data_IF_699619983181
#
_entry.id   IF_699619983181
#
_cell.length_a   1.000
_cell.length_b   1.000
_cell.length_c   1.000
_cell.angle_alpha   90.00
_cell.angle_beta   90.00
_cell.angle_gamma   90.00
#
_symmetry.space_group_name_H-M   'P 1'
#
loop_
_entity.id
_entity.type
_entity.pdbx_description
1 polymer ?
#
# COMPACT_ATOMS: atom_id res chain seq x y z
N UNK A 1 0.76 4.99 22.24
CA UNK A 1 0.80 3.81 23.41
C UNK A 1 0.71 2.40 22.55
N UNK A 2 1.64 1.40 22.21
CA UNK A 2 1.36 -0.15 21.94
C UNK A 2 1.54 -0.74 23.52
N UNK A 3 0.31 -1.40 23.57
CA UNK A 3 0.44 -2.21 24.46
C UNK A 3 0.48 -3.76 23.99
N UNK A 4 0.88 -4.41 25.48
CA UNK A 4 1.29 -6.41 24.75
C UNK A 4 2.44 -5.70 23.59
N UNK A 5 3.12 -5.68 23.75
CA UNK A 5 4.43 -5.77 23.09
C UNK A 5 4.99 -6.89 23.00
N UNK A 6 4.89 -7.37 23.57
CA UNK A 6 5.61 -9.69 24.13
C UNK A 6 4.66 -10.70 24.31
N UNK A 7 3.31 -10.31 24.28
CA UNK A 7 2.16 -11.08 24.23
C UNK A 7 2.24 -12.12 22.69
N UNK A 8 3.43 -11.14 21.60
CA UNK A 8 3.31 -12.15 20.49
C UNK A 8 4.71 -11.79 19.90
N UNK A 9 5.71 -12.43 19.19
CA UNK A 9 7.13 -12.48 18.74
C UNK A 9 6.67 -11.53 17.80
N UNK A 10 5.73 -11.82 16.53
CA UNK A 10 5.31 -10.60 15.24
C UNK A 10 5.39 -9.07 16.17
N UNK A 11 4.13 -9.25 17.04
CA UNK A 11 3.63 -7.51 17.40
C UNK A 11 5.41 -7.37 18.01
N UNK A 12 6.19 -7.71 18.79
CA UNK A 12 7.24 -7.14 19.13
C UNK A 12 8.10 -6.60 18.07
N UNK A 13 8.52 -7.87 16.80
CA UNK A 13 9.38 -7.16 16.12
C UNK A 13 8.47 -6.33 14.75
N UNK A 14 7.20 -6.31 14.84
CA UNK A 14 6.66 -4.86 14.48
C UNK A 14 6.83 -3.63 14.78
N UNK A 15 6.91 -3.64 16.33
CA UNK A 15 7.42 -2.59 17.10
C UNK A 15 9.14 -2.02 17.12
N UNK A 16 9.23 -3.18 16.85
CA UNK A 16 11.30 -2.96 16.97
C UNK A 16 11.52 -2.41 15.48
N UNK A 17 11.00 -2.72 15.01
CA UNK A 17 11.25 -2.27 13.22
C UNK A 17 10.59 -0.67 12.97
N UNK A 18 9.64 -0.89 13.39
CA UNK A 18 8.69 0.81 13.36
C UNK A 18 10.01 1.90 13.87
N UNK A 19 10.54 1.64 15.33
CA UNK A 19 11.33 2.08 15.80
C UNK A 19 13.42 2.35 15.49
N UNK A 20 13.45 1.48 14.50
CA UNK A 20 15.22 1.18 14.02
C UNK A 20 15.09 2.11 12.55
N UNK A 21 13.62 1.85 11.84
CA UNK A 21 13.24 2.31 10.27
C UNK A 21 13.21 3.80 10.38
N UNK A 22 12.05 4.11 11.42
CA UNK A 22 12.08 6.07 12.24
C UNK A 22 13.34 6.28 12.40
N UNK A 23 13.98 5.79 13.18
CA UNK A 23 15.18 6.14 13.75
C UNK A 23 16.43 6.86 12.40
N UNK A 24 16.22 5.64 11.23
CA UNK A 24 17.16 5.65 10.76
C UNK A 24 17.22 6.75 9.27
N UNK A 25 15.66 6.82 9.12
CA UNK A 25 15.34 7.78 8.23
C UNK A 25 15.12 9.52 8.60
N UNK A 26 15.05 9.26 9.88
CA UNK A 26 14.72 10.63 10.83
C UNK A 26 16.25 11.24 10.92
N UNK A 27 17.13 10.73 10.89
CA UNK A 27 18.44 11.29 10.70
C UNK A 27 19.41 11.62 9.98
N UNK A 28 18.56 11.52 8.58
CA UNK A 28 18.66 12.10 7.43
C UNK A 28 18.37 14.01 7.23
N UNK A 29 18.91 14.69 7.45
CA UNK A 29 18.59 16.35 7.38
C UNK A 29 17.49 16.58 6.81
N UNK A 30 17.28 16.02 5.03
CA UNK A 30 16.57 16.17 4.24
C UNK A 30 15.18 15.67 4.61
N UNK A 31 15.05 14.62 5.44
CA UNK A 31 13.25 13.86 6.11
C UNK A 31 13.06 15.10 6.70
N UNK A 32 12.70 16.02 7.15
CA UNK A 32 12.66 16.97 8.18
C UNK A 32 10.68 17.01 7.51
N UNK A 33 10.32 17.01 6.23
CA UNK A 33 9.26 17.40 5.29
C UNK A 33 8.34 16.29 5.47
N UNK A 34 8.78 15.08 5.20
CA UNK A 34 8.47 13.90 3.97
C UNK A 34 8.07 12.90 5.11
N UNK A 35 8.17 12.40 6.33
CA UNK A 35 8.46 11.64 6.91
C UNK A 35 8.30 12.16 8.43
N UNK A 36 7.14 11.10 9.71
CA UNK A 36 6.97 11.64 10.42
C UNK A 36 8.33 11.05 11.56
N UNK A 37 8.45 11.84 12.14
CA UNK A 37 9.86 11.89 13.16
C UNK A 37 10.01 11.00 14.32
N UNK A 38 10.47 10.78 14.56
CA UNK A 38 10.12 9.79 16.17
C UNK A 38 11.22 11.18 16.84
N UNK A 39 10.55 11.28 18.04
CA UNK A 39 11.20 12.90 18.98
C UNK A 39 11.40 11.73 20.37
N UNK A 40 10.98 10.46 20.31
CA UNK A 40 11.44 9.87 22.39
C UNK A 40 10.67 8.28 22.29
N UNK A 41 11.54 7.38 22.67
CA UNK A 41 10.84 6.25 23.04
C UNK A 41 11.01 6.19 24.22
N UNK A 42 9.74 6.35 25.25
CA UNK A 42 9.77 5.52 26.63
C UNK A 42 9.21 4.41 26.69
N UNK A 43 9.92 3.98 27.53
CA UNK A 43 9.62 2.37 28.38
C UNK A 43 9.72 2.80 29.73
N UNK A 44 8.93 1.73 30.59
CA UNK A 44 9.12 1.54 31.81
C UNK A 44 10.21 0.86 32.27
N UNK A 45 10.62 1.34 33.04
CA UNK A 45 11.71 0.98 33.84
C UNK A 45 12.54 -0.33 35.04
N UNK A 46 10.96 -0.74 35.02
CA UNK A 46 11.01 -2.31 35.33
C UNK A 46 10.13 -3.00 34.22
N UNK A 47 10.71 -3.34 33.60
CA UNK A 47 9.90 -4.89 32.31
C UNK A 47 9.59 -5.99 33.50
N UNK A 48 8.26 -5.98 33.58
CA UNK A 48 7.80 -6.73 34.17
C UNK A 48 7.13 -7.92 33.08
N UNK A 49 7.32 -9.41 32.89
CA UNK A 49 6.49 -9.62 31.80
C UNK A 49 5.43 -10.70 32.47
N UNK A 50 4.79 -9.96 33.41
CA UNK A 50 2.96 -10.26 33.69
C UNK A 50 2.91 -9.11 33.66
N UNK A 51 2.66 -7.71 34.03
CA UNK A 51 2.21 -6.97 33.55
C UNK A 51 2.31 -5.73 33.20
N UNK A 52 1.83 -5.12 32.04
CA UNK A 52 1.47 -3.90 31.25
C UNK A 52 2.55 -3.16 30.39
N UNK A 53 3.16 -4.32 29.27
CA UNK A 53 4.20 -4.16 28.59
C UNK A 53 3.51 -3.40 27.46
N UNK A 54 3.78 -2.09 27.75
CA UNK A 54 3.71 -0.65 26.43
C UNK A 54 4.77 -0.13 26.57
N UNK A 55 5.02 0.67 25.39
CA UNK A 55 5.75 0.87 24.46
C UNK A 55 5.16 3.03 24.58
N UNK A 56 5.51 3.93 24.63
CA UNK A 56 5.28 5.04 24.27
C UNK A 56 6.38 5.33 23.20
N UNK A 57 6.08 5.71 22.09
CA UNK A 57 6.80 6.15 20.94
C UNK A 57 5.92 7.53 20.88
N UNK A 58 6.57 8.75 21.14
CA UNK A 58 6.75 9.83 20.95
C UNK A 58 7.17 10.20 19.57
N UNK A 59 6.29 10.92 18.98
CA UNK A 59 6.37 11.56 17.35
C UNK A 59 5.84 12.90 17.26
N UNK A 60 6.72 13.29 15.97
CA UNK A 60 6.17 14.57 15.84
C UNK A 60 4.38 14.51 15.63
N UNK A 61 4.08 15.80 16.06
CA UNK A 61 2.27 16.23 16.12
C UNK A 61 2.26 16.64 14.67
N UNK A 62 1.20 15.91 13.93
CA UNK A 62 0.32 16.21 12.90
C UNK A 62 -1.22 16.62 13.43
N UNK A 63 -2.05 17.04 12.81
CA UNK A 63 -3.51 17.71 13.21
C UNK A 63 -4.50 16.66 12.73
N UNK A 64 -3.86 15.71 11.94
CA UNK A 64 -4.83 14.94 11.59
C UNK A 64 -4.05 13.91 10.52
N UNK A 65 -4.78 12.35 10.16
CA UNK A 65 -4.78 11.82 9.30
C UNK A 65 -5.59 12.35 7.87
N UNK A 66 -5.15 11.54 6.80
CA UNK A 66 -5.54 11.59 5.25
C UNK A 66 -7.24 11.35 5.41
N UNK A 67 -7.04 9.57 6.35
CA UNK A 67 -8.71 8.76 6.32
C UNK A 67 -9.55 10.25 6.94
N UNK A 68 -9.12 10.60 8.35
CA UNK A 68 -10.10 11.50 8.78
C UNK A 68 -10.67 12.82 8.22
N UNK A 69 -9.50 13.00 7.38
CA UNK A 69 -9.12 13.92 6.25
C UNK A 69 -10.95 13.92 5.00
N UNK A 70 -10.51 12.94 4.32
CA UNK A 70 -11.40 12.27 3.67
C UNK A 70 -12.72 11.61 3.82
N UNK A 71 -13.02 11.49 5.17
CA UNK A 71 -14.09 11.70 6.31
C UNK A 71 -14.91 13.20 6.43
N UNK A 72 -14.02 13.98 6.27
CA UNK A 72 -14.77 15.38 6.36
C UNK A 72 -14.52 16.25 5.07
N UNK A 73 -14.00 15.57 4.42
CA UNK A 73 -14.20 16.75 2.85
C UNK A 73 -15.65 16.50 2.41
N UNK A 74 -16.43 15.40 2.83
CA UNK A 74 -17.66 15.35 2.52
C UNK A 74 -18.66 16.46 2.41
N UNK A 75 -18.24 17.80 3.19
CA UNK A 75 -18.55 18.90 4.06
C UNK A 75 -18.20 20.36 3.54
N UNK A 76 -17.13 19.94 3.11
CA UNK A 76 -15.98 20.88 2.48
C UNK A 76 -15.69 20.85 0.64
N UNK A 77 -15.36 22.57 0.55
CA UNK A 77 -15.10 22.24 -0.78
C UNK A 77 -13.29 21.89 -1.05
N UNK A 78 -13.15 21.06 -1.21
CA UNK A 78 -11.85 20.20 -1.97
C UNK A 78 -11.33 20.24 -3.47
N UNK A 79 -10.57 20.82 -3.70
CA UNK A 79 -10.21 20.85 -5.00
C UNK A 79 -9.46 19.90 -5.52
N UNK A 80 -9.18 19.87 -6.83
CA UNK A 80 -7.63 19.20 -7.69
C UNK A 80 -6.68 19.65 -7.15
N UNK A 81 -6.88 20.94 -7.41
CA UNK A 81 -5.06 21.93 -6.56
C UNK A 81 -5.01 20.95 -5.74
N UNK A 82 -5.65 20.97 -4.40
CA UNK A 82 -5.47 20.63 -2.87
C UNK A 82 -5.26 18.93 -3.07
N UNK A 83 -5.65 18.43 -4.12
CA UNK A 83 -5.39 16.96 -4.20
C UNK A 83 -4.12 16.70 -4.75
N UNK A 84 -3.84 17.58 -6.00
CA UNK A 84 -2.47 17.82 -6.75
C UNK A 84 -1.18 17.86 -5.35
N UNK A 85 -1.99 18.74 -4.63
CA UNK A 85 -0.64 18.91 -3.39
C UNK A 85 -0.19 17.78 -2.80
N UNK A 86 -1.56 16.92 -1.99
CA UNK A 86 -1.31 16.23 -1.18
C UNK A 86 -0.53 14.94 -1.96
N UNK A 87 -1.06 14.45 -3.32
CA UNK A 87 -0.42 13.79 -3.94
C UNK A 87 0.98 13.74 -4.35
N UNK A 88 1.62 15.30 -4.50
CA UNK A 88 2.74 15.72 -4.58
C UNK A 88 3.38 15.60 -3.21
N UNK A 89 3.19 15.82 -2.39
CA UNK A 89 3.87 15.64 -0.61
C UNK A 89 3.93 14.17 -0.64
N UNK A 90 3.26 13.69 -0.75
CA UNK A 90 3.49 11.81 -0.64
C UNK A 90 4.30 11.35 -1.75
N UNK A 91 4.16 11.40 -2.82
CA UNK A 91 5.53 11.02 -3.88
C UNK A 91 6.50 11.52 -3.26
N UNK A 92 6.82 12.45 -2.74
CA UNK A 92 8.15 13.05 -2.38
C UNK A 92 8.50 12.20 -0.88
N UNK A 93 7.47 11.65 -0.39
CA UNK A 93 8.02 11.12 1.43
C UNK A 93 8.16 9.84 0.11
N UNK A 94 7.45 9.34 -0.26
CA UNK A 94 7.81 7.66 -1.45
C UNK A 94 8.94 7.50 -1.81
N UNK A 95 9.75 8.72 -2.97
CA UNK A 95 10.81 8.76 -3.40
C UNK A 95 11.74 8.93 -2.37
N UNK A 96 11.08 9.76 -1.01
CA UNK A 96 12.80 9.94 -0.10
C UNK A 96 12.89 8.38 0.37
N UNK A 97 11.62 7.43 0.77
CA UNK A 97 11.67 6.61 1.75
C UNK A 97 12.72 5.61 0.70
N UNK A 98 12.28 5.06 -0.57
CA UNK A 98 12.77 4.58 -1.59
C UNK A 98 14.41 4.70 -1.85
N UNK A 99 14.31 5.98 -2.07
CA UNK A 99 16.13 6.60 -2.28
C UNK A 99 17.05 5.92 -0.58
N UNK A 100 16.30 5.73 0.06
CA UNK A 100 16.89 5.14 1.74
C UNK A 100 16.64 3.52 1.21
N UNK A 101 16.78 2.78 0.11
CA UNK A 101 15.85 1.13 0.09
C UNK A 101 14.85 1.18 1.41
N UNK A 102 13.47 1.95 1.52
CA UNK A 102 12.91 1.45 2.38
C UNK A 102 11.22 1.36 1.90
N UNK A 103 10.81 0.37 1.38
CA UNK A 103 9.46 0.03 1.22
C UNK A 103 8.57 0.20 2.48
N UNK A 104 7.53 0.93 2.13
CA UNK A 104 6.23 0.97 3.21
C UNK A 104 5.08 0.04 3.26
N UNK A 105 4.95 -0.63 2.35
CA UNK A 105 4.19 -1.70 2.42
C UNK A 105 2.89 -1.54 2.84
N UNK A 106 2.39 -0.61 3.51
CA UNK A 106 1.24 -0.20 4.06
C UNK A 106 0.53 1.10 3.98
N UNK A 107 1.05 1.69 2.49
CA UNK A 107 0.44 2.75 2.50
C UNK A 107 -1.32 3.25 2.56
N UNK A 108 -1.80 4.03 3.00
CA UNK A 108 -3.18 4.15 3.31
C UNK A 108 -3.84 5.17 4.11
N UNK A 109 -4.64 5.67 3.89
CA UNK A 109 -4.96 7.07 4.07
C UNK A 109 -4.67 7.32 5.64
N UNK A 110 -4.85 6.04 6.90
CA UNK A 110 -4.39 6.39 8.02
C UNK A 110 -3.08 6.76 8.62
N UNK A 111 -1.87 5.94 7.31
CA UNK A 111 -0.52 6.23 7.38
C UNK A 111 -0.02 7.61 6.70
N UNK A 112 -1.14 8.04 6.28
CA UNK A 112 -0.52 9.77 5.61
C UNK A 112 -0.82 10.83 6.31
N UNK A 113 -0.07 11.27 7.45
CA UNK A 113 -0.49 12.51 8.45
C UNK A 113 -0.20 13.91 7.21
N UNK A 114 -1.32 15.01 8.07
CA UNK A 114 -1.68 15.96 7.26
C UNK A 114 -1.94 17.02 8.18
N UNK A 115 -1.21 18.28 7.71
CA UNK A 115 -1.41 19.61 8.70
C UNK A 115 -2.73 20.39 8.27
N UNK A 116 -3.11 21.76 8.15
CA UNK A 116 -3.98 22.66 7.43
C UNK A 116 -3.02 23.06 6.55
N UNK A 117 -2.07 23.10 6.53
CA UNK A 117 -1.20 23.62 4.60
C UNK A 117 -1.56 22.74 3.90
N UNK A 118 -1.75 21.73 3.98
CA UNK A 118 -1.81 20.32 3.34
C UNK A 118 -0.44 20.09 3.27
N UNK A 119 0.44 19.91 4.19
CA UNK A 119 2.18 19.20 3.87
C UNK A 119 1.43 17.79 4.23
N UNK A 120 2.16 16.69 3.93
CA UNK A 120 2.15 15.46 4.05
C UNK A 120 2.99 14.46 4.93
N UNK A 121 2.78 13.82 5.44
CA UNK A 121 4.16 12.92 6.25
C UNK A 121 4.09 11.38 6.49
N UNK A 122 4.65 10.66 5.69
CA UNK A 122 4.04 9.17 6.32
C UNK A 122 4.74 8.57 7.20
N UNK A 123 3.96 7.97 8.32
CA UNK A 123 4.18 7.62 9.15
C UNK A 123 3.85 5.32 9.21
N UNK A 124 3.63 5.03 10.45
CA UNK A 124 3.60 3.87 10.42
C UNK A 124 4.35 2.22 9.62
N UNK A 125 5.79 2.47 10.06
CA UNK A 125 6.78 1.09 8.85
C UNK A 125 6.44 -0.12 10.10
N UNK A 126 5.85 -0.46 10.81
CA UNK A 126 5.68 -2.09 11.43
C UNK A 126 5.35 -2.74 10.17
N UNK A 127 5.11 -2.45 9.48
CA UNK A 127 5.23 -3.60 7.87
C UNK A 127 6.34 -3.54 6.81
N UNK A 128 7.05 -2.36 7.27
CA UNK A 128 8.00 -1.67 6.17
C UNK A 128 9.15 -2.89 5.99
N UNK A 129 9.65 -3.01 4.90
CA UNK A 129 11.39 -3.59 4.42
C UNK A 129 12.52 -3.24 3.68
N UNK A 130 13.17 -3.40 3.85
CA UNK A 130 14.24 -3.16 2.43
C UNK A 130 13.75 -3.51 1.25
N UNK A 131 14.00 -2.74 0.47
CA UNK A 131 13.85 -2.90 -0.67
C UNK A 131 15.16 -3.97 -1.64
N UNK A 132 15.17 -5.19 -1.87
CA UNK A 132 15.60 -6.13 -2.15
C UNK A 132 16.48 -5.32 -3.44
N UNK A 133 17.67 -4.49 -3.25
CA UNK A 133 18.65 -4.27 -4.16
C UNK A 133 17.86 -3.46 -5.32
N UNK A 134 18.30 -1.97 -5.57
CA UNK A 134 17.26 -1.36 -6.19
C UNK A 134 17.41 -1.90 -7.79
N UNK A 135 16.22 -1.78 -8.57
CA UNK A 135 16.74 -2.53 -9.83
C UNK A 135 17.18 -1.38 -10.61
N UNK A 136 18.54 -1.70 -11.72
CA UNK A 136 19.59 -0.73 -11.96
C UNK A 136 18.94 0.04 -12.58
N UNK A 137 19.66 1.35 -12.67
CA UNK A 137 18.79 2.78 -13.26
C UNK A 137 18.14 2.60 -14.51
N UNK A 138 16.95 2.40 -14.74
CA UNK A 138 16.62 2.36 -16.09
C UNK A 138 15.81 3.71 -16.31
N UNK A 139 16.16 4.19 -17.59
CA UNK A 139 15.77 4.79 -18.57
C UNK A 139 13.74 4.87 -18.07
N UNK A 140 13.02 5.28 -18.22
CA UNK A 140 11.26 5.13 -18.67
C UNK A 140 11.35 5.04 -19.44
N UNK A 141 10.79 3.21 -19.91
CA UNK A 141 10.19 2.87 -21.62
C UNK A 141 9.33 3.81 -21.72
N UNK A 142 9.66 4.20 -22.91
CA UNK A 142 8.62 5.38 -23.15
C UNK A 142 7.43 4.27 -24.43
N UNK A 143 7.53 3.16 -24.49
CA UNK A 143 7.03 2.36 -25.31
C UNK A 143 6.54 0.72 -24.08
N UNK A 144 5.30 0.28 -24.48
CA UNK A 144 4.75 -0.89 -23.39
C UNK A 144 5.30 -2.49 -24.31
N UNK A 145 6.30 -2.14 -25.50
CA UNK A 145 7.27 -3.20 -25.71
C UNK A 145 8.24 -2.89 -25.00
N UNK A 146 9.38 -1.97 -25.06
CA UNK A 146 10.54 -1.62 -24.04
C UNK A 146 9.81 -2.42 -22.70
N UNK A 147 8.91 -1.77 -22.07
CA UNK A 147 8.69 -2.61 -20.87
C UNK A 147 8.52 -4.00 -20.16
N UNK A 148 7.81 -4.57 -21.78
CA UNK A 148 8.51 -6.21 -21.93
C UNK A 148 9.73 -6.80 -21.28
N UNK A 149 10.49 -6.03 -22.53
CA UNK A 149 11.98 -6.81 -22.51
C UNK A 149 12.73 -6.47 -21.63
N UNK A 150 12.38 -5.19 -21.08
CA UNK A 150 13.24 -5.20 -19.51
C UNK A 150 13.10 -5.64 -18.41
N UNK A 151 10.90 -6.26 -18.08
CA UNK A 151 10.77 -6.98 -17.80
C UNK A 151 11.40 -8.52 -16.93
N UNK A 152 11.46 -9.22 -18.62
CA UNK A 152 12.23 -10.03 -18.55
C UNK A 152 13.42 -10.29 -18.63
N UNK A 153 13.81 -8.84 -18.84
CA UNK A 153 15.83 -8.80 -18.44
C UNK A 153 16.35 -9.08 -17.17
N UNK A 154 15.18 -7.89 -16.73
CA UNK A 154 15.96 -8.11 -14.87
C UNK A 154 15.22 -9.22 -14.03
N UNK A 155 14.35 -9.84 -14.64
CA UNK A 155 13.97 -11.53 -14.12
C UNK A 155 15.34 -12.35 -14.15
N UNK A 156 15.80 -12.19 -15.14
CA UNK A 156 17.23 -13.58 -15.82
C UNK A 156 17.80 -12.28 -15.18
N UNK A 157 18.44 -11.40 -15.28
CA UNK A 157 20.11 -10.95 -14.43
C UNK A 157 19.52 -10.49 -13.07
N UNK A 158 18.68 -11.81 -11.88
CA UNK A 158 18.03 -11.59 -10.71
C UNK A 158 18.44 -13.10 -10.35
N UNK A 159 18.25 -13.87 -11.03
CA UNK A 159 18.68 -15.35 -11.23
C UNK A 159 20.18 -15.38 -9.77
N UNK A 160 20.85 -14.96 -10.35
CA UNK A 160 22.07 -15.22 -9.58
C UNK A 160 22.60 -14.37 -8.53
N UNK A 161 21.61 -13.63 -7.76
CA UNK A 161 21.87 -12.63 -6.43
C UNK A 161 21.02 -13.67 -5.13
N UNK A 162 21.95 -13.13 -4.00
CA UNK A 162 21.53 -14.54 -3.04
C UNK A 162 20.14 -13.55 -2.24
N UNK A 163 19.71 -15.10 -2.24
CA UNK A 163 18.11 -15.54 -1.82
C UNK A 163 18.01 -14.91 -0.51
N UNK A 164 18.02 -14.03 0.12
CA UNK A 164 17.87 -14.12 2.08
C UNK A 164 16.12 -14.78 1.95
N UNK A 165 15.92 -15.94 2.49
CA UNK A 165 14.62 -16.32 2.61
C UNK A 165 13.71 -15.56 4.06
N UNK A 166 12.68 -14.48 3.15
CA UNK A 166 12.15 -13.42 3.59
C UNK A 166 10.69 -14.31 4.14
N UNK A 167 10.23 -14.26 5.35
CA UNK A 167 8.89 -14.38 6.01
C UNK A 167 8.15 -13.31 6.08
N UNK A 168 6.86 -13.46 5.07
CA UNK A 168 5.64 -12.53 5.49
C UNK A 168 5.13 -12.79 6.65
N UNK A 169 4.51 -11.11 7.11
CA UNK A 169 3.47 -11.02 8.01
C UNK A 169 2.11 -11.91 8.03
N UNK A 170 1.50 -12.56 8.70
CA UNK A 170 0.31 -13.18 8.06
C UNK A 170 -0.98 -12.08 8.41
N UNK A 171 -0.51 -11.40 9.11
CA UNK A 171 -2.00 -10.52 9.81
C UNK A 171 -1.57 -9.06 9.61
N UNK A 172 -3.22 -8.74 9.10
CA UNK A 172 -3.49 -7.25 8.00
C UNK A 172 -4.82 -7.08 8.28
N UNK A 173 -5.01 -5.68 8.65
CA UNK A 173 -6.28 -5.22 9.08
C UNK A 173 -7.09 -4.28 7.43
N UNK A 174 -6.22 -3.97 6.69
CA UNK A 174 -6.49 -3.23 5.93
C UNK A 174 -6.33 -3.61 4.19
N UNK A 175 -6.91 -4.05 3.70
CA UNK A 175 -6.51 -5.05 2.66
C UNK A 175 -6.80 -4.33 0.74
N UNK A 176 -7.25 -3.09 1.16
CA UNK A 176 -7.88 -2.13 -0.53
C UNK A 176 -6.86 -1.45 -0.99
N UNK A 177 -5.77 -1.59 -0.58
CA UNK A 177 -4.37 -0.44 -1.10
C UNK A 177 -3.63 -1.77 -1.05
N UNK A 178 -3.47 -3.00 -0.95
CA UNK A 178 -2.43 -3.19 -1.20
C UNK A 178 -2.50 -4.07 -3.16
N UNK A 179 -1.15 -4.19 -3.35
CA UNK A 179 -0.55 -4.49 -4.76
C UNK A 179 -0.99 -5.84 -5.20
N UNK A 180 -1.40 -6.25 -6.48
CA UNK A 180 -1.08 -7.58 -6.57
C UNK A 180 -0.22 -8.51 -6.18
N UNK A 181 0.26 -8.29 -6.08
CA UNK A 181 1.82 -9.04 -6.06
C UNK A 181 2.53 -9.73 -4.40
N UNK A 182 1.54 -8.36 -3.71
CA UNK A 182 1.61 -8.00 -2.33
C UNK A 182 0.81 -9.70 -1.64
N UNK A 183 -0.46 -9.27 -2.52
CA UNK A 183 -1.54 -10.07 -2.41
C UNK A 183 -1.47 -11.91 -2.81
N UNK A 184 -0.50 -11.60 -3.99
CA UNK A 184 -0.01 -13.32 -4.04
C UNK A 184 0.49 -13.88 -3.51
N UNK A 185 1.57 -13.10 -2.30
CA UNK A 185 3.03 -13.16 -1.76
C UNK A 185 3.96 -13.82 -2.75
N UNK A 186 4.42 -12.63 -3.93
CA UNK A 186 5.29 -13.16 -4.64
C UNK A 186 6.53 -12.57 -3.23
N UNK A 187 8.13 -13.37 -4.17
CA UNK A 187 8.95 -13.16 -3.09
C UNK A 187 9.68 -12.24 -3.83
N UNK A 188 9.48 -11.60 -5.10
CA UNK A 188 10.38 -10.50 -5.14
C UNK A 188 9.43 -9.48 -5.79
N UNK A 189 9.35 -8.01 -4.93
CA UNK A 189 8.52 -6.69 -5.10
C UNK A 189 9.24 -5.80 -4.47
N UNK A 190 9.16 -4.12 -5.10
CA UNK A 190 10.13 -3.07 -4.68
C UNK A 190 8.79 -1.98 -4.81
N UNK A 191 9.82 -0.80 -5.04
CA UNK A 191 9.30 0.13 -4.89
C UNK A 191 7.34 0.68 -5.50
N UNK A 192 7.74 -0.08 -6.69
CA UNK A 192 6.22 -0.18 -7.18
C UNK A 192 4.71 -0.46 -6.32
N UNK A 193 4.80 -1.21 -5.41
CA UNK A 193 4.20 -1.84 -4.50
C UNK A 193 3.14 -0.51 -3.74
N UNK A 194 4.20 0.70 -3.04
CA UNK A 194 3.82 1.43 -2.59
C UNK A 194 3.26 2.71 -3.53
N UNK A 195 3.31 2.80 -4.90
CA UNK A 195 2.93 3.47 -6.19
C UNK A 195 1.59 2.67 -6.33
N UNK A 196 1.27 1.65 -6.53
CA UNK A 196 0.28 1.19 -6.27
C UNK A 196 -0.88 1.21 -5.43
N UNK A 197 -0.90 1.54 -4.04
CA UNK A 197 -0.96 1.90 -2.73
C UNK A 197 -1.36 3.63 -3.19
N UNK A 198 -1.06 4.25 -3.69
CA UNK A 198 -1.06 5.88 -3.75
C UNK A 198 -1.69 5.79 -4.65
N UNK A 199 -2.12 5.62 -5.90
CA UNK A 199 -3.02 5.14 -6.90
C UNK A 199 -4.14 4.71 -6.56
N UNK A 200 -4.44 4.24 -5.61
CA UNK A 200 -6.01 3.67 -4.67
C UNK A 200 -6.33 4.84 -3.83
N UNK A 201 -5.53 5.56 -3.47
CA UNK A 201 -5.91 6.75 -2.50
C UNK A 201 -6.06 7.61 -3.60
N UNK A 202 -5.45 8.40 -4.52
CA UNK A 202 -5.73 8.88 -5.45
C UNK A 202 -7.14 8.65 -6.54
N UNK A 203 -7.93 7.61 -6.18
CA UNK A 203 -8.98 7.18 -7.09
C UNK A 203 -10.26 8.12 -5.89
N UNK A 204 -9.42 7.77 -4.02
CA UNK A 204 -10.98 8.34 -3.32
C UNK A 204 -10.75 9.94 -3.37
N UNK A 205 -9.59 10.28 -3.72
CA UNK A 205 -9.23 11.74 -3.26
C UNK A 205 -9.98 12.34 -4.70
N UNK A 206 -10.10 11.79 -5.69
CA UNK A 206 -10.64 12.46 -6.54
C UNK A 206 -12.50 12.40 -6.48
N UNK A 207 -12.96 11.20 -6.44
CA UNK A 207 -13.87 11.34 -5.74
C UNK A 207 -14.81 12.34 -4.67
N UNK A 208 -13.23 12.79 -3.74
CA UNK A 208 -13.74 13.92 -2.58
C UNK A 208 -13.74 15.17 -3.12
N UNK A 209 -13.15 15.43 -4.20
CA UNK A 209 -13.55 16.70 -5.08
C UNK A 209 -14.50 17.53 -5.10
N UNK A 210 -14.68 18.66 -4.80
CA UNK A 210 -16.10 19.97 -5.17
C UNK A 210 -17.00 19.16 -6.89
N UNK A 211 -16.32 18.46 -8.16
CA UNK A 211 -16.76 18.17 -9.10
C UNK A 211 -17.95 16.86 -9.04
N UNK A 212 -17.34 15.80 -8.25
CA UNK A 212 -18.24 15.13 -7.77
C UNK A 212 -19.09 14.84 -6.59
N UNK A 213 -18.42 15.42 -5.57
CA UNK A 213 -19.37 15.72 -4.28
C UNK A 213 -20.56 17.02 -4.88
N UNK A 214 -20.40 17.54 -5.94
CA UNK A 214 -21.68 18.35 -5.89
C UNK A 214 -22.66 17.75 -7.01
N UNK A 215 -22.14 16.32 -7.73
CA UNK A 215 -22.82 16.24 -8.92
C UNK A 215 -23.82 15.30 -8.79
N UNK A 216 -24.26 14.65 -7.14
CA UNK A 216 -25.32 14.17 -6.29
C UNK A 216 -25.12 12.59 -6.96
N UNK A 217 -23.90 12.32 -7.62
CA UNK A 217 -23.57 10.79 -8.12
C UNK A 217 -23.14 9.80 -6.31
N UNK A 218 -23.74 9.11 -6.29
CA UNK A 218 -22.82 8.26 -4.92
C UNK A 218 -21.82 7.42 -5.78
N UNK A 219 -20.38 7.66 -5.89
CA UNK A 219 -19.36 7.49 -6.44
C UNK A 219 -18.47 6.48 -4.92
N UNK A 220 -18.30 5.23 -5.41
CA UNK A 220 -17.53 4.19 -4.92
C UNK A 220 -16.92 4.86 -4.31
N UNK A 221 -16.21 5.38 -2.49
CA UNK A 221 -14.48 5.92 -2.42
C UNK A 221 -13.71 5.11 -2.99
N UNK A 222 -13.96 3.68 -2.67
CA UNK A 222 -11.99 2.82 -2.50
C UNK A 222 -12.77 1.80 -3.77
N UNK A 223 -11.45 2.45 -4.78
CA UNK A 223 -11.44 1.59 -6.33
C UNK A 223 -11.70 0.05 -5.92
N UNK A 224 -10.75 -0.04 -4.86
CA UNK A 224 -10.68 -2.14 -4.86
C UNK A 224 -11.00 -2.51 -3.69
N UNK A 225 -12.01 -2.53 -3.46
CA UNK A 225 -13.42 -2.77 -1.94
C UNK A 225 -13.21 -4.29 -1.94
N UNK A 226 -12.08 -5.16 -1.38
CA UNK A 226 -12.16 -6.63 -1.10
C UNK A 226 -12.48 -6.75 0.03
N UNK A 227 -13.45 -7.58 0.41
CA UNK A 227 -13.68 -7.88 1.73
C UNK A 227 -12.81 -9.10 2.59
N UNK A 228 -11.63 -10.02 1.78
CA UNK A 228 -10.66 -10.98 2.28
C UNK A 228 -9.15 -10.95 1.31
N UNK A 229 -8.45 -11.59 2.02
CA UNK A 229 -7.10 -11.76 0.82
C UNK A 229 -6.69 -12.90 0.84
N UNK A 230 -6.94 -14.09 0.05
CA UNK A 230 -6.13 -15.56 -0.63
C UNK A 230 -4.99 -15.14 -0.83
N UNK A 231 -4.21 -15.74 -0.67
CA UNK A 231 -4.04 -16.47 1.05
C UNK A 231 -3.05 -15.77 2.08
N UNK A 232 -3.03 -13.90 2.28
CA UNK A 232 -2.62 -13.94 3.73
C UNK A 232 -3.46 -13.58 4.82
N UNK A 233 -4.58 -13.84 4.31
CA UNK A 233 -6.08 -13.24 5.41
C UNK A 233 -7.34 -14.10 4.73
N UNK A 234 -6.89 -15.51 4.24
CA UNK A 234 -8.39 -15.93 3.40
C UNK A 234 -9.73 -16.11 4.64
N UNK A 235 -10.70 -15.85 3.79
CA UNK A 235 -12.33 -15.71 4.86
C UNK A 235 -11.64 -17.47 4.83
N UNK A 236 -12.49 -17.93 6.40
CA UNK A 236 -12.60 -19.02 6.96
C UNK A 236 -14.16 -19.65 6.68
N UNK A 237 -14.39 -20.91 5.66
CA UNK A 237 -15.24 -21.59 6.10
C UNK A 237 -15.32 -23.06 6.70
N UNK A 238 -16.76 -23.51 6.84
CA UNK A 238 -16.80 -24.96 7.99
C UNK A 238 -16.60 -25.42 6.64
N UNK A 239 -16.37 -26.72 7.00
CA UNK A 239 -16.34 -27.60 5.51
C UNK A 239 -17.16 -28.62 6.50
N UNK A 240 -18.15 -29.53 5.51
CA UNK A 240 -18.78 -30.76 5.84
C UNK A 240 -18.72 -30.95 7.13
N UNK A 241 -17.59 -30.95 7.48
CA UNK A 241 -17.01 -32.32 9.09
C UNK A 241 -16.66 -31.27 9.80
N UNK A 242 -17.30 -29.30 9.56
CA UNK A 242 -16.41 -28.61 11.12
C UNK A 242 -15.47 -28.08 11.09
N UNK A 243 -14.73 -28.42 10.24
CA UNK A 243 -12.96 -27.97 9.83
C UNK A 243 -13.32 -26.45 9.73
N UNK A 244 -12.63 -25.46 9.91
CA UNK A 244 -12.39 -24.32 9.07
C UNK A 244 -11.51 -24.27 8.35
N UNK A 245 -11.30 -24.73 7.03
CA UNK A 245 -10.67 -24.18 5.62
C UNK A 245 -10.89 -22.93 5.24
N UNK A 246 -9.06 -22.26 4.94
CA UNK A 246 -9.22 -21.23 3.97
C UNK A 246 -9.89 -21.08 2.70
N UNK A 247 -10.84 -20.56 2.33
CA UNK A 247 -11.41 -20.29 0.71
C UNK A 247 -11.46 -18.71 0.41
N UNK A 248 -11.20 -18.80 -0.71
CA UNK A 248 -11.10 -17.15 -1.47
C UNK A 248 -12.47 -17.02 -1.55
N UNK A 249 -12.62 -15.92 -0.87
CA UNK A 249 -14.37 -15.41 -0.74
C UNK A 249 -14.64 -14.38 -2.22
N UNK A 250 -15.88 -14.41 -2.69
CA UNK A 250 -16.26 -13.96 -3.97
C UNK A 250 -16.18 -12.87 -4.28
N UNK A 251 -15.82 -11.80 -2.43
CA UNK A 251 -15.58 -10.47 -2.69
C UNK A 251 -13.91 -10.84 -2.33
N UNK A 252 -13.17 -11.33 -2.71
CA UNK A 252 -12.05 -11.01 -2.51
C UNK A 252 -11.05 -10.37 -2.72
N UNK A 253 -9.93 -9.52 -2.70
CA UNK A 253 -9.07 -8.46 -3.18
C UNK A 253 -8.67 -8.65 -4.54
N UNK A 254 -7.95 -9.83 -4.80
CA UNK A 254 -7.74 -10.31 -5.84
C UNK A 254 -8.46 -10.28 -7.06
N UNK A 255 -10.07 -10.82 -6.74
CA UNK A 255 -11.13 -10.88 -7.43
C UNK A 255 -11.31 -9.37 -8.09
N UNK A 256 -11.13 -8.71 -7.19
CA UNK A 256 -12.31 -7.00 -7.10
C UNK A 256 -11.44 -6.64 -7.79
N UNK A 257 -9.91 -6.61 -7.67
CA UNK A 257 -9.03 -6.14 -9.01
C UNK A 257 -8.94 -6.20 -10.20
N UNK A 258 -8.69 -8.00 -10.51
CA UNK A 258 -9.26 -8.34 -11.76
C UNK A 258 -10.97 -8.00 -12.51
N UNK A 259 -11.93 -8.14 -11.73
CA UNK A 259 -13.10 -7.64 -12.13
C UNK A 259 -12.89 -6.16 -12.78
N UNK A 260 -12.28 -5.50 -12.05
CA UNK A 260 -12.15 -4.00 -12.00
C UNK A 260 -11.36 -3.41 -13.04
N UNK A 261 -10.65 -4.30 -13.41
CA UNK A 261 -9.49 -4.03 -14.70
C UNK A 261 -9.68 -4.38 -15.81
N UNK A 262 -9.80 -5.74 -15.59
CA UNK A 262 -10.63 -6.71 -16.73
C UNK A 262 -9.51 -7.45 -17.08
N UNK A 263 -9.83 -7.56 -18.21
CA UNK A 263 -8.44 -8.83 -19.08
C UNK A 263 -7.06 -8.45 -18.21
N UNK A 264 -6.53 -8.96 -18.14
CA UNK A 264 -4.72 -9.09 -17.98
C UNK A 264 -4.17 -9.63 -19.03
N UNK A 265 -3.76 -8.99 -19.60
CA UNK A 265 -2.38 -9.50 -20.63
C UNK A 265 -1.30 -10.71 -20.49
N UNK A 266 -0.69 -11.21 -20.66
CA UNK A 266 0.33 -12.59 -20.52
C UNK A 266 1.48 -11.25 -19.81
N UNK A 267 1.81 -10.07 -20.39
CA UNK A 267 2.72 -9.16 -19.92
C UNK A 267 2.42 -8.57 -18.37
N UNK A 268 0.66 -8.53 -18.24
CA UNK A 268 0.15 -8.34 -16.77
C UNK A 268 0.86 -9.12 -15.50
N UNK A 269 0.89 -10.60 -16.11
CA UNK A 269 0.90 -11.43 -15.09
C UNK A 269 2.21 -11.76 -14.72
N UNK A 270 3.56 -11.78 -16.02
CA UNK A 270 4.40 -12.07 -16.26
C UNK A 270 5.30 -12.36 -14.79
N UNK A 271 5.02 -10.89 -13.72
CA UNK A 271 6.08 -11.41 -12.83
C UNK A 271 5.33 -12.62 -11.94
N UNK A 272 4.30 -13.55 -11.78
CA UNK A 272 4.19 -14.02 -10.93
C UNK A 272 5.14 -15.26 -11.23
N UNK A 273 5.66 -15.48 -9.75
CA UNK A 273 7.01 -16.62 -10.15
C UNK A 273 6.37 -17.95 -9.47
N UNK A 274 4.81 -17.92 -8.97
CA UNK A 274 4.55 -19.27 -8.26
C UNK A 274 3.34 -19.48 -9.37
N UNK A 275 3.58 -20.87 -9.76
CA UNK A 275 2.35 -21.45 -10.53
C UNK A 275 1.11 -21.93 -9.82
N UNK A 276 0.98 -21.71 -8.95
CA UNK A 276 -0.14 -21.45 -8.01
C UNK A 276 -1.30 -20.19 -7.76
N UNK A 277 -0.22 -18.86 -7.92
CA UNK A 277 -0.71 -18.06 -8.08
C UNK A 277 -1.19 -17.22 -9.28
N UNK A 278 -0.18 -18.21 -10.61
CA UNK A 278 -0.59 -17.91 -11.64
C UNK A 278 -1.95 -18.74 -12.18
N UNK A 279 -2.18 -20.06 -11.56
CA UNK A 279 -3.46 -21.11 -11.95
C UNK A 279 -4.65 -20.16 -11.00
N UNK A 280 -4.57 -19.44 -9.96
CA UNK A 280 -5.51 -18.46 -9.25
C UNK A 280 -5.78 -17.81 -10.15
N UNK A 281 -5.15 -17.15 -10.92
CA UNK A 281 -5.11 -15.74 -11.47
C UNK A 281 -5.96 -16.19 -13.19
N UNK A 282 -5.39 -17.35 -13.18
CA UNK A 282 -6.23 -17.26 -14.44
C UNK A 282 -7.85 -18.20 -14.89
N UNK A 283 -7.83 -18.94 -13.29
CA UNK A 283 -9.25 -19.44 -13.41
C UNK A 283 -10.09 -18.28 -13.37
N UNK A 284 -9.75 -17.08 -12.22
CA UNK A 284 -10.46 -15.76 -11.66
C UNK A 284 -10.53 -14.62 -12.74
N UNK A 285 -9.77 -15.02 -13.99
CA UNK A 285 -9.80 -14.31 -15.60
C UNK A 285 -11.29 -13.99 -15.72
N UNK A 286 -11.78 -13.32 -15.51
CA UNK A 286 -12.84 -13.13 -17.01
C UNK A 286 -13.14 -12.44 -17.61
N UNK A 287 -13.88 -12.62 -18.96
CA UNK A 287 -13.57 -11.50 -20.40
C UNK A 287 -14.34 -10.92 -20.09
N UNK A 288 -13.98 -9.31 -19.32
CA UNK A 288 -14.41 -7.97 -18.66
C UNK A 288 -13.43 -7.10 -20.01
N UNK A 289 -14.37 -6.32 -19.87
CA UNK A 289 -13.32 -5.19 -21.01
C UNK A 289 -12.46 -4.55 -19.88
N UNK A 290 -11.09 -3.97 -19.83
CA UNK A 290 -10.71 -3.00 -18.76
C UNK A 290 -11.37 -1.70 -18.89
N UNK A 291 -11.17 -1.53 -17.49
CA UNK A 291 -11.82 -0.18 -16.95
C UNK A 291 -11.31 0.70 -17.59
N UNK A 292 -12.18 2.00 -18.18
CA UNK A 292 -11.88 3.43 -19.01
C UNK A 292 -12.16 4.40 -17.44
N UNK A 293 -10.92 4.35 -17.16
CA UNK A 293 -10.83 5.20 -15.90
C UNK A 293 -11.28 6.71 -16.17
N UNK A 294 -11.03 7.09 -18.06
CA UNK A 294 -12.13 8.56 -18.19
C UNK A 294 -13.13 8.89 -17.90
N UNK A 295 -13.66 7.10 -18.21
CA UNK A 295 -15.61 7.13 -18.19
C UNK A 295 -15.98 7.21 -16.93
N UNK A 296 -14.96 6.21 -15.91
CA UNK A 296 -15.49 6.04 -14.32
C UNK A 296 -15.42 7.40 -13.54
N UNK A 297 -13.71 8.32 -14.60
CA UNK A 297 -13.98 9.83 -13.67
C UNK A 297 -13.98 10.76 -14.65
N UNK A 298 -15.36 11.28 -15.31
CA UNK A 298 -15.39 11.87 -16.29
C UNK A 298 -15.77 13.16 -15.88
N UNK A 299 -15.45 13.85 -14.56
CA UNK A 299 -15.43 14.96 -14.05
C UNK A 299 -14.09 16.01 -13.41
N UNK A 300 -12.96 15.11 -14.08
CA UNK A 300 -11.64 15.05 -13.15
C UNK A 300 -10.95 15.27 -15.00
N UNK A 301 -9.63 16.57 -14.50
CA UNK A 301 -8.93 16.78 -15.44
C UNK A 301 -8.33 15.78 -15.79
N UNK A 302 -8.12 15.13 -17.54
CA UNK A 302 -7.70 14.34 -18.53
C UNK A 302 -6.42 14.11 -17.81
N UNK A 303 -4.95 14.82 -17.72
CA UNK A 303 -4.08 14.43 -17.32
C UNK A 303 -3.95 13.63 -15.56
N UNK A 304 -5.30 13.87 -14.46
CA UNK A 304 -5.55 13.16 -13.52
C UNK A 304 -5.99 11.92 -13.05
N UNK A 305 -6.79 11.73 -14.49
CA UNK A 305 -7.10 10.23 -14.61
C UNK A 305 -5.80 9.58 -15.66
N UNK A 306 -4.85 10.14 -16.31
CA UNK A 306 -4.06 9.75 -16.98
C UNK A 306 -2.81 9.19 -15.90
N UNK A 307 -2.75 10.17 -14.82
CA UNK A 307 -1.66 9.50 -14.09
C UNK A 307 -2.15 8.32 -12.81
N UNK A 308 -3.54 8.34 -12.44
CA UNK A 308 -4.01 7.13 -11.82
C UNK A 308 -4.35 5.90 -12.88
N UNK A 309 -3.89 5.70 -14.08
CA UNK A 309 -3.96 4.86 -15.06
C UNK A 309 -2.90 4.29 -15.12
#
# INVERSE_FOLDING_TARGET
MIGRVFDANYITKKVIREISIMRQLTQQAVCSDSVCRILDVVAPEAFDRTENNFVFIVMEYMKNDLKNVIDQLKKQEFTERQLLKILYNTLCGLHFMHSADVLHRDIKPSNILIDDNLNVKICDFGLSRSDPEPLPHIETPTSKENKFKLAQQLYFEMEGRSKKKRSLSNHVVTRSYRAPEVIVQEKEYHAPIDIWSLGCILSELITCTKQYTKSGINYSRILFKGSSCFPLSPCEKANAEGQKVPVADENDQLKVILRILGNQTEEDVCFLSDMKSVNYIEKNLQDIPKINFCKEFPLSHVDLVAMLQ
#
